data_IF_494140473874
#
_entry.id   IF_494140473874
#
_cell.length_a   1.000
_cell.length_b   1.000
_cell.length_c   1.000
_cell.angle_alpha   90.00
_cell.angle_beta   90.00
_cell.angle_gamma   90.00
#
_symmetry.space_group_name_H-M   'P 1'
#
loop_
_entity.id
_entity.type
_entity.pdbx_description
1 polymer ?
#
# COMPACT_ATOMS: atom_id res chain seq x y z
N UNK A 1 -24.73 -11.94 -4.81
CA UNK A 1 -23.59 -11.25 -5.36
C UNK A 1 -23.92 -9.66 -5.21
N UNK A 2 -24.06 -8.65 -4.77
CA UNK A 2 -23.94 -7.09 -5.12
C UNK A 2 -22.79 -7.20 -5.64
N UNK A 3 -23.31 -6.22 -7.26
CA UNK A 3 -22.48 -6.40 -8.45
C UNK A 3 -21.49 -5.04 -8.01
N UNK A 4 -20.12 -5.19 -7.82
CA UNK A 4 -19.23 -3.97 -7.59
C UNK A 4 -19.33 -3.24 -8.91
N UNK A 5 -19.25 -2.01 -8.30
CA UNK A 5 -19.68 -0.67 -9.31
C UNK A 5 -18.59 -0.81 -10.42
N UNK A 6 -16.95 -0.87 -9.94
CA UNK A 6 -16.04 -0.65 -11.06
C UNK A 6 -15.75 -1.50 -11.94
N UNK A 7 -16.97 -2.95 -12.11
CA UNK A 7 -17.58 -3.00 -13.65
C UNK A 7 -17.30 -2.13 -14.96
N UNK A 8 -18.00 -1.38 -14.35
CA UNK A 8 -18.44 -0.50 -15.52
C UNK A 8 -17.33 0.20 -16.26
N UNK A 9 -16.25 0.11 -15.48
CA UNK A 9 -14.73 0.75 -15.99
C UNK A 9 -14.32 -0.51 -17.47
N UNK A 10 -14.55 -1.04 -17.05
CA UNK A 10 -14.60 -2.47 -18.45
C UNK A 10 -15.02 -2.21 -19.60
N UNK A 11 -14.57 -1.12 -20.50
CA UNK A 11 -15.34 -1.56 -22.01
C UNK A 11 -14.33 -1.34 -23.12
N UNK A 12 -15.53 -2.06 -23.84
CA UNK A 12 -14.38 -3.27 -25.02
C UNK A 12 -13.35 -4.20 -24.69
N UNK A 13 -13.46 -4.46 -23.54
CA UNK A 13 -12.73 -5.52 -22.98
C UNK A 13 -11.00 -4.67 -22.96
N UNK A 14 -11.27 -3.73 -22.38
CA UNK A 14 -10.12 -2.46 -21.88
C UNK A 14 -10.40 -2.26 -20.03
N UNK A 15 -9.82 -2.43 -19.05
CA UNK A 15 -10.39 -1.61 -18.04
C UNK A 15 -9.20 -0.26 -18.21
N UNK A 16 -10.50 0.43 -17.62
CA UNK A 16 -9.79 1.91 -17.66
C UNK A 16 -10.13 2.34 -16.02
N UNK A 17 -8.60 3.23 -16.18
CA UNK A 17 -8.45 3.67 -14.68
C UNK A 17 -8.47 4.97 -14.87
N UNK A 18 -10.09 5.82 -14.84
CA UNK A 18 -10.37 6.90 -14.76
C UNK A 18 -10.48 7.43 -13.37
N UNK A 19 -10.37 8.75 -12.55
CA UNK A 19 -10.31 9.59 -11.22
C UNK A 19 -9.85 10.96 -11.95
N UNK A 20 -10.94 11.68 -10.92
CA UNK A 20 -11.06 13.04 -10.63
C UNK A 20 -9.40 13.75 -9.94
N UNK A 21 -8.88 12.63 -9.58
CA UNK A 21 -7.31 12.59 -9.28
C UNK A 21 -6.19 12.97 -10.43
N UNK A 22 -6.54 12.70 -10.95
CA UNK A 22 -5.61 12.63 -12.60
C UNK A 22 -6.37 12.85 -13.89
N UNK A 23 -7.31 14.46 -13.76
CA UNK A 23 -8.18 14.58 -15.01
C UNK A 23 -7.43 14.81 -16.13
N UNK A 24 -8.27 14.15 -17.01
CA UNK A 24 -7.84 14.41 -18.64
C UNK A 24 -6.86 13.43 -19.01
N UNK A 25 -6.55 12.24 -17.81
CA UNK A 25 -5.81 10.86 -18.82
C UNK A 25 -6.33 9.55 -17.61
N UNK A 26 -6.00 8.52 -18.60
CA UNK A 26 -6.33 7.67 -18.38
C UNK A 26 -5.42 6.67 -17.86
N UNK A 27 -4.93 5.75 -17.31
CA UNK A 27 -4.67 4.28 -18.12
C UNK A 27 -5.07 3.46 -18.70
N UNK A 28 -5.04 2.30 -19.25
CA UNK A 28 -5.94 1.43 -19.62
C UNK A 28 -5.19 -0.43 -19.55
N UNK A 29 -5.71 -1.50 -19.06
CA UNK A 29 -5.27 -2.55 -19.68
C UNK A 29 -6.03 -3.27 -20.12
N UNK A 30 -5.86 -4.47 -21.31
CA UNK A 30 -6.37 -4.87 -21.70
C UNK A 30 -6.94 -6.43 -21.17
N UNK A 31 -7.96 -6.73 -21.17
CA UNK A 31 -8.23 -7.85 -19.77
C UNK A 31 -8.99 -9.01 -20.69
N UNK A 32 -8.34 -9.92 -20.42
CA UNK A 32 -8.38 -11.67 -20.41
C UNK A 32 -9.77 -12.00 -20.00
N UNK A 33 -9.71 -12.00 -18.59
CA UNK A 33 -10.94 -12.24 -17.75
C UNK A 33 -11.27 -11.50 -16.27
N UNK A 34 -12.61 -11.24 -15.73
CA UNK A 34 -12.94 -10.79 -14.47
C UNK A 34 -12.55 -11.88 -13.50
N UNK A 35 -11.18 -12.73 -12.41
CA UNK A 35 -11.33 -13.33 -11.58
C UNK A 35 -12.02 -13.75 -10.22
N UNK A 36 -12.77 -11.76 -9.83
CA UNK A 36 -13.24 -11.82 -8.70
C UNK A 36 -13.41 -10.25 -9.08
N UNK A 37 -15.06 -10.39 -8.64
CA UNK A 37 -15.38 -8.89 -8.33
C UNK A 37 -16.25 -9.06 -6.99
N UNK A 38 -16.31 -8.30 -5.67
CA UNK A 38 -16.59 -8.08 -4.54
C UNK A 38 -16.60 -6.86 -4.01
N UNK A 39 -17.93 -6.27 -3.77
CA UNK A 39 -17.56 -5.66 -2.53
C UNK A 39 -17.70 -5.65 -0.96
N UNK A 40 -16.83 -4.98 -0.35
CA UNK A 40 -16.36 -5.20 1.07
C UNK A 40 -17.21 -3.86 1.83
N UNK A 41 -17.21 -3.86 3.23
CA UNK A 41 -17.89 -3.15 3.94
C UNK A 41 -16.79 -1.73 3.70
N UNK A 42 -15.79 -1.71 2.74
CA UNK A 42 -14.61 -0.58 3.13
C UNK A 42 -14.53 0.20 1.36
N UNK A 43 -14.62 -0.96 0.48
CA UNK A 43 -13.97 -0.53 -1.16
C UNK A 43 -14.78 -1.75 -2.18
N UNK A 44 -15.00 -1.29 -3.41
CA UNK A 44 -14.90 -2.42 -4.17
C UNK A 44 -13.48 -3.04 -4.63
N UNK A 45 -13.59 -4.34 -4.85
CA UNK A 45 -12.66 -5.02 -4.86
C UNK A 45 -12.47 -5.99 -5.99
N UNK A 46 -11.57 -5.50 -7.22
CA UNK A 46 -11.50 -6.70 -8.12
C UNK A 46 -10.32 -7.56 -8.70
N UNK A 47 -10.49 -8.30 -8.89
CA UNK A 47 -8.77 -8.90 -9.58
C UNK A 47 -9.20 -9.30 -10.97
N UNK A 48 -8.33 -8.70 -11.84
CA UNK A 48 -8.53 -8.87 -13.20
C UNK A 48 -7.20 -9.71 -14.04
N UNK A 49 -7.55 -10.43 -14.30
CA UNK A 49 -6.53 -11.39 -15.32
C UNK A 49 -6.02 -10.61 -16.44
N UNK A 50 -5.17 -10.02 -16.85
CA UNK A 50 -4.54 -9.01 -18.15
C UNK A 50 -3.96 -9.93 -19.07
N UNK A 51 -3.79 -9.46 -20.20
CA UNK A 51 -3.43 -10.23 -21.14
C UNK A 51 -2.09 -9.99 -21.14
N UNK A 52 -1.30 -8.63 -20.62
CA UNK A 52 0.23 -8.60 -20.71
C UNK A 52 0.53 -8.30 -19.62
N UNK A 53 -0.17 -8.18 -18.36
CA UNK A 53 0.23 -7.31 -16.76
C UNK A 53 0.15 -8.80 -15.91
N UNK A 54 -0.04 -9.80 -16.42
CA UNK A 54 -0.66 -11.16 -15.13
C UNK A 54 -2.08 -10.52 -14.40
N UNK A 55 -2.37 -11.14 -13.61
CA UNK A 55 -3.41 -10.78 -12.67
C UNK A 55 -3.07 -9.26 -11.79
N UNK A 56 -3.82 -8.59 -11.99
CA UNK A 56 -4.23 -7.25 -11.60
C UNK A 56 -5.00 -6.83 -10.28
N UNK A 57 -4.58 -6.43 -8.99
CA UNK A 57 -6.16 -5.73 -8.29
C UNK A 57 -6.39 -4.26 -8.44
N UNK A 58 -7.31 -4.06 -8.55
CA UNK A 58 -8.01 -2.97 -8.91
C UNK A 58 -9.07 -2.55 -7.51
N UNK A 59 -8.57 -1.58 -6.62
CA UNK A 59 -9.58 -1.35 -5.36
C UNK A 59 -10.41 0.31 -5.77
N UNK A 60 -11.91 0.16 -5.63
CA UNK A 60 -12.36 1.76 -5.60
C UNK A 60 -12.15 1.86 -7.73
N UNK A 61 -11.71 1.03 -8.57
CA UNK A 61 -11.50 1.24 -10.02
C UNK A 61 -9.90 1.70 -10.30
N UNK A 62 -9.03 1.80 -8.54
CA UNK A 62 -7.76 1.98 -9.07
C UNK A 62 -6.82 0.78 -8.53
N UNK A 63 -6.33 1.01 -10.08
CA UNK A 63 -5.09 0.01 -10.51
C UNK A 63 -4.07 -0.52 -8.82
N UNK A 64 -3.73 -1.30 -7.75
CA UNK A 64 -3.17 -1.25 -7.10
C UNK A 64 -1.40 -1.97 -6.82
N UNK A 65 -1.65 -3.25 -7.78
CA UNK A 65 -0.36 -3.73 -8.54
C UNK A 65 -0.93 -4.41 -9.63
N UNK A 66 0.15 -4.82 -10.19
CA UNK A 66 0.36 -5.91 -11.37
C UNK A 66 1.41 -6.78 -11.59
N UNK A 67 1.08 -8.61 -11.54
CA UNK A 67 2.27 -9.62 -11.18
C UNK A 67 3.65 -8.62 -12.21
N UNK A 68 3.35 -8.00 -13.19
CA UNK A 68 4.20 -7.53 -13.83
C UNK A 68 5.35 -6.93 -13.23
N UNK A 69 4.82 -6.04 -13.14
CA UNK A 69 5.59 -4.94 -12.22
C UNK A 69 5.57 -4.15 -10.44
N UNK A 70 4.89 -4.72 -10.11
CA UNK A 70 5.10 -4.95 -8.16
C UNK A 70 6.16 -4.98 -7.47
N UNK A 71 7.06 -5.50 -8.05
CA UNK A 71 8.76 -5.98 -7.72
C UNK A 71 9.19 -4.13 -7.65
N UNK A 72 8.77 -3.34 -8.68
CA UNK A 72 9.70 -2.26 -8.18
C UNK A 72 8.90 -1.27 -7.33
N UNK A 73 7.92 -1.28 -6.91
CA UNK A 73 7.27 -0.70 -5.76
C UNK A 73 7.76 -1.01 -4.97
N UNK A 74 7.24 -2.39 -4.20
CA UNK A 74 7.61 -3.14 -3.65
C UNK A 74 8.41 -3.44 -2.86
N UNK A 75 9.68 -3.67 -3.92
CA UNK A 75 11.22 -3.74 -3.52
C UNK A 75 11.46 -2.21 -3.04
N UNK A 76 11.18 -1.00 -3.99
CA UNK A 76 11.74 0.67 -3.01
C UNK A 76 10.92 0.95 -2.16
N UNK A 77 9.72 0.37 -1.79
CA UNK A 77 9.21 1.03 -0.70
C UNK A 77 9.69 0.01 0.87
N UNK A 78 9.80 -1.31 0.56
CA UNK A 78 10.36 -1.94 1.44
C UNK A 78 11.77 -1.53 1.82
N UNK A 79 13.00 -1.74 0.46
CA UNK A 79 14.14 -1.48 0.83
C UNK A 79 14.83 -0.33 1.33
N UNK A 80 14.15 0.57 0.49
CA UNK A 80 14.93 2.45 0.73
C UNK A 80 14.94 2.37 2.59
N UNK A 81 13.94 2.27 3.35
CA UNK A 81 14.03 2.56 5.02
C UNK A 81 14.79 1.33 5.31
N UNK A 82 14.84 0.24 5.18
CA UNK A 82 15.41 -0.75 6.02
C UNK A 82 16.81 -1.13 5.46
N UNK A 83 17.33 -0.85 4.57
CA UNK A 83 19.13 -0.60 4.24
C UNK A 83 19.21 0.57 4.40
N UNK A 84 18.63 1.36 5.09
CA UNK A 84 18.87 3.06 5.54
C UNK A 84 19.06 2.97 7.09
N UNK A 85 18.26 1.75 7.78
CA UNK A 85 17.96 2.04 9.22
C UNK A 85 19.40 0.80 9.48
N UNK A 86 19.84 1.57 11.00
CA UNK A 86 21.08 0.42 11.23
C UNK A 86 21.10 -0.99 11.70
N UNK A 87 19.73 -1.44 12.08
CA UNK A 87 19.06 -2.29 12.84
C UNK A 87 17.77 -2.38 12.96
N UNK A 88 17.00 -2.52 12.01
CA UNK A 88 15.75 -3.00 11.84
C UNK A 88 15.44 -4.03 12.21
N UNK A 89 14.79 -4.21 13.45
CA UNK A 89 14.44 -5.67 13.83
C UNK A 89 12.84 -6.01 14.04
N UNK A 90 12.37 -4.51 13.96
CA UNK A 90 10.93 -4.33 14.54
C UNK A 90 10.19 -3.71 12.93
N UNK A 91 9.99 -4.27 12.14
CA UNK A 91 8.59 -3.47 11.32
C UNK A 91 7.22 -3.59 10.98
N UNK A 92 6.72 -2.44 11.60
CA UNK A 92 5.69 -1.93 11.14
C UNK A 92 4.62 -2.04 9.50
N UNK A 93 4.13 -2.75 9.13
CA UNK A 93 3.28 -2.15 7.68
C UNK A 93 1.99 -1.77 7.70
N UNK A 94 1.43 -0.72 7.24
CA UNK A 94 0.23 -0.23 7.41
C UNK A 94 -0.36 -0.37 6.07
N UNK A 95 -1.27 -1.06 5.56
CA UNK A 95 -2.09 -1.45 4.41
C UNK A 95 -1.18 -2.90 4.04
N UNK A 96 -1.18 -3.04 2.42
CA UNK A 96 -0.08 -3.96 1.67
C UNK A 96 -1.07 -5.10 1.93
N UNK A 97 -2.42 -5.17 1.42
CA UNK A 97 -3.52 -6.30 1.73
C UNK A 97 -2.57 -6.96 0.78
N UNK A 98 -1.96 -7.24 -0.49
CA UNK A 98 -1.52 -7.97 -1.34
C UNK A 98 -0.26 -9.14 -0.66
N UNK A 99 0.27 -9.00 0.51
CA UNK A 99 1.10 -8.93 1.03
C UNK A 99 2.88 -9.04 0.63
N UNK A 100 3.07 -8.36 -0.77
CA UNK A 100 4.05 -8.34 -1.01
C UNK A 100 4.78 -7.23 -1.04
N UNK A 101 4.99 -6.44 0.19
CA UNK A 101 5.53 -5.71 0.81
C UNK A 101 6.22 -6.46 1.86
N UNK A 102 5.02 -7.28 2.62
CA UNK A 102 5.52 -8.20 3.44
C UNK A 102 6.90 -8.95 3.40
N UNK A 103 6.93 -9.52 2.07
CA UNK A 103 7.17 -10.55 1.16
C UNK A 103 9.12 -9.91 1.09
N UNK A 104 8.98 -8.70 1.27
CA UNK A 104 10.28 -7.98 0.63
C UNK A 104 11.08 -7.50 1.76
N UNK A 105 10.04 -7.36 2.92
CA UNK A 105 10.49 -7.14 4.42
C UNK A 105 11.36 -8.00 4.94
N UNK A 106 10.70 -9.32 4.78
CA UNK A 106 11.11 -10.83 5.30
C UNK A 106 12.56 -11.61 4.60
N UNK A 107 12.87 -10.83 3.72
CA UNK A 107 13.76 -10.55 3.11
C UNK A 107 14.91 -10.29 4.00
N UNK A 108 15.03 -9.29 4.76
CA UNK A 108 16.29 -8.53 5.15
C UNK A 108 16.56 -9.27 6.58
N UNK A 109 17.96 -9.53 6.40
CA UNK A 109 18.99 -10.72 7.56
C UNK A 109 18.56 -9.85 9.12
N UNK A 110 17.91 -8.51 9.46
CA UNK A 110 18.11 -7.93 10.17
C UNK A 110 16.62 -8.37 11.22
N UNK A 111 15.87 -8.12 10.41
CA UNK A 111 14.25 -8.18 10.51
C UNK A 111 13.87 -9.38 11.28
N UNK A 112 13.43 -9.39 12.77
CA UNK A 112 13.12 -10.06 13.38
C UNK A 112 11.46 -10.37 13.74
N UNK A 113 11.00 -9.08 13.74
CA UNK A 113 9.63 -9.02 13.38
C UNK A 113 8.52 -8.15 12.75
N UNK A 114 7.61 -8.89 11.57
CA UNK A 114 6.80 -7.93 11.21
C UNK A 114 5.29 -8.01 11.63
N UNK A 115 5.04 -6.72 11.78
CA UNK A 115 3.32 -6.72 11.78
C UNK A 115 2.83 -5.97 11.15
N UNK A 116 2.22 -6.26 10.41
CA UNK A 116 1.05 -5.88 9.68
C UNK A 116 -0.30 -6.08 9.72
N UNK A 117 -0.53 -4.74 9.69
CA UNK A 117 -2.14 -4.24 9.54
C UNK A 117 -2.81 -3.72 8.39
N UNK A 118 -4.16 -4.73 8.15
CA UNK A 118 -4.95 -4.48 6.69
C UNK A 118 -6.47 -4.06 7.74
N UNK A 119 -7.21 -3.14 7.40
CA UNK A 119 -8.53 -2.98 7.82
C UNK A 119 -9.57 -4.05 6.57
N UNK A 120 -9.12 -4.46 5.95
CA UNK A 120 -9.88 -4.92 4.64
C UNK A 120 -9.27 -6.67 4.39
N UNK A 121 -10.21 -7.51 5.74
CA UNK A 121 -10.14 -8.63 5.31
C UNK A 121 -10.05 -9.37 3.98
N UNK A 122 -11.50 -8.84 3.09
CA UNK A 122 -11.51 -9.55 1.46
C UNK A 122 -10.62 -9.13 0.83
N UNK A 123 -9.66 -7.94 0.83
CA UNK A 123 -8.07 -7.86 0.25
C UNK A 123 -7.47 -8.75 0.35
N UNK A 124 -7.01 -9.28 1.55
CA UNK A 124 -6.24 -10.34 2.01
C UNK A 124 -6.41 -11.81 1.17
N UNK A 125 -7.68 -12.03 1.20
CA UNK A 125 -8.63 -13.24 0.76
C UNK A 125 -8.03 -12.98 -0.76
N UNK A 126 -8.74 -12.21 -1.36
CA UNK A 126 -8.46 -11.74 -3.09
C UNK A 126 -6.99 -12.23 -2.98
N UNK A 127 -6.06 -11.34 -2.37
CA UNK A 127 -4.68 -11.60 -2.73
C UNK A 127 -4.40 -13.14 -2.73
N UNK A 128 -4.37 -13.96 -1.13
CA UNK A 128 -4.36 -14.89 -1.37
C UNK A 128 -4.77 -15.93 -2.39
N UNK A 129 -5.84 -15.91 -2.93
CA UNK A 129 -6.40 -16.60 -3.86
C UNK A 129 -5.79 -16.61 -5.30
N UNK A 130 -5.94 -15.29 -5.60
CA UNK A 130 -5.51 -14.75 -7.03
C UNK A 130 -4.09 -14.34 -7.26
N UNK A 131 -3.35 -13.46 -6.09
CA UNK A 131 -2.06 -13.18 -6.02
C UNK A 131 -0.71 -14.31 -5.31
N UNK A 132 -0.74 -15.17 -5.96
CA UNK A 132 0.11 -15.70 -4.62
C UNK A 132 1.48 -15.51 -4.27
N UNK A 133 1.87 -14.74 -5.63
CA UNK A 133 3.45 -14.49 -5.45
C UNK A 133 3.10 -13.26 -4.38
N UNK A 134 2.61 -12.74 -4.62
CA UNK A 134 2.44 -11.58 -3.41
C UNK A 134 2.36 -12.11 -2.34
N UNK A 135 1.01 -12.75 -1.57
CA UNK A 135 0.75 -13.58 -1.15
C UNK A 135 1.83 -14.26 0.02
N UNK A 136 2.55 -14.75 -0.74
CA UNK A 136 3.73 -15.81 -0.29
C UNK A 136 4.41 -14.79 1.22
N UNK A 137 4.29 -13.55 1.23
CA UNK A 137 4.55 -12.62 2.37
C UNK A 137 4.00 -12.53 3.41
N UNK A 138 2.72 -13.30 3.36
CA UNK A 138 1.50 -13.92 4.47
C UNK A 138 2.22 -15.21 5.24
N UNK A 139 3.01 -15.76 4.66
CA UNK A 139 3.52 -17.27 5.23
C UNK A 139 4.92 -16.82 6.05
N UNK A 140 5.22 -15.54 6.37
CA UNK A 140 6.81 -15.34 6.79
C UNK A 140 6.38 -15.75 8.46
N UNK A 141 7.89 -16.57 8.97
CA UNK A 141 6.94 -17.11 10.21
C UNK A 141 7.56 -15.60 11.14
N UNK A 142 8.39 -14.53 10.39
CA UNK A 142 8.44 -13.17 11.44
C UNK A 142 7.11 -12.70 11.51
N UNK A 143 5.99 -12.19 10.47
CA UNK A 143 4.87 -11.93 10.43
C UNK A 143 4.00 -12.13 11.39
N UNK A 144 3.66 -11.25 11.78
CA UNK A 144 1.87 -10.77 12.23
C UNK A 144 0.98 -10.39 11.85
N UNK A 145 -0.19 -10.65 10.94
CA UNK A 145 -0.85 -9.89 10.31
C UNK A 145 -2.33 -9.90 11.09
N UNK A 146 -2.80 -8.33 11.21
CA UNK A 146 -3.74 -8.01 12.24
C UNK A 146 -4.93 -7.40 11.07
N UNK A 147 -6.37 -7.66 11.34
CA UNK A 147 -7.10 -7.15 10.52
C UNK A 147 -7.79 -6.09 11.84
N UNK A 148 -7.42 -5.18 11.25
CA UNK A 148 -8.23 -3.87 12.07
C UNK A 148 -7.71 -2.35 11.26
N UNK A 149 -7.55 -1.62 12.36
CA UNK A 149 -7.89 -0.17 11.72
C UNK A 149 -6.62 0.62 12.47
N UNK A 150 -5.41 0.52 11.23
CA UNK A 150 -4.12 1.00 11.52
C UNK A 150 -3.70 2.53 12.53
N UNK A 151 -4.67 3.20 12.47
CA UNK A 151 -5.14 4.40 13.60
C UNK A 151 -5.15 3.90 15.13
N UNK A 152 -5.96 3.22 15.01
CA UNK A 152 -6.14 2.91 16.16
C UNK A 152 -4.91 1.58 16.83
N UNK A 153 -4.85 1.21 16.12
CA UNK A 153 -3.52 0.23 16.47
C UNK A 153 -2.58 1.32 16.55
N UNK A 154 -2.05 2.12 16.06
CA UNK A 154 -0.86 3.07 16.63
C UNK A 154 -1.48 4.23 17.76
N UNK A 155 -2.43 4.12 18.20
CA UNK A 155 -2.46 4.73 19.61
C UNK A 155 -2.46 3.83 20.81
N UNK A 156 -2.15 2.89 20.41
CA UNK A 156 -1.84 2.04 21.50
C UNK A 156 -0.41 1.36 21.33
N UNK A 157 0.19 1.81 20.65
CA UNK A 157 1.82 1.32 20.81
C UNK A 157 2.55 2.41 20.01
N UNK A 158 3.78 2.51 21.42
CA UNK A 158 4.72 3.69 21.20
C UNK A 158 5.60 3.12 21.55
N UNK A 159 6.55 3.85 20.54
CA UNK A 159 8.16 3.55 21.07
C UNK A 159 8.40 2.01 20.52
N UNK A 160 7.86 1.65 19.80
CA UNK A 160 8.09 0.07 19.54
C UNK A 160 8.39 -0.31 18.28
N UNK A 161 8.83 0.26 16.43
CA UNK A 161 8.80 0.11 15.99
C UNK A 161 10.51 0.80 15.08
N UNK A 162 10.72 0.18 14.32
CA UNK A 162 12.34 0.54 13.64
C UNK A 162 12.28 1.19 12.89
N UNK A 163 11.34 0.76 12.11
CA UNK A 163 10.74 1.38 10.60
C UNK A 163 9.27 0.85 10.61
N UNK A 164 8.28 2.23 9.73
CA UNK A 164 6.98 1.78 9.53
C UNK A 164 6.86 2.24 8.35
N UNK A 165 5.94 0.95 7.22
CA UNK A 165 5.84 1.59 5.97
C UNK A 165 4.18 1.34 5.59
N UNK A 166 4.21 2.93 5.14
CA UNK A 166 2.96 2.95 4.67
C UNK A 166 2.27 2.88 3.18
N UNK A 167 1.87 1.51 3.22
CA UNK A 167 1.37 0.88 1.90
C UNK A 167 0.21 1.01 1.48
N UNK A 168 -0.48 2.46 1.28
CA UNK A 168 -1.99 2.52 1.34
C UNK A 168 -2.13 3.15 0.14
N UNK A 169 -3.70 2.98 -0.12
CA UNK A 169 -4.54 3.30 -1.35
C UNK A 169 -3.98 4.97 -1.42
N UNK A 170 -4.56 5.88 -2.36
CA UNK A 170 -4.37 6.64 -2.65
C UNK A 170 -5.66 7.66 -1.85
N UNK A 171 -5.40 8.83 -1.38
CA UNK A 171 -5.98 9.80 -0.19
C UNK A 171 -8.08 9.88 -0.68
N UNK A 172 -8.32 8.72 -1.16
CA UNK A 172 -9.49 8.20 -1.25
C UNK A 172 -10.36 7.29 -0.26
N UNK A 173 -11.70 7.55 0.37
CA UNK A 173 -11.68 6.59 1.22
C UNK A 173 -11.54 6.54 2.88
N UNK A 174 -11.01 5.06 3.16
CA UNK A 174 -10.59 5.37 4.45
C UNK A 174 -8.98 5.54 4.00
N UNK A 175 -8.09 5.97 3.41
CA UNK A 175 -6.92 6.02 3.19
C UNK A 175 -6.61 7.72 2.88
N UNK A 176 -7.39 9.04 3.33
CA UNK A 176 -7.35 9.97 3.38
C UNK A 176 -6.56 10.54 4.58
N UNK A 177 -7.44 9.84 5.77
CA UNK A 177 -7.12 9.70 7.45
C UNK A 177 -4.83 10.01 7.14
N UNK A 178 -4.65 8.88 6.35
CA UNK A 178 -3.24 8.75 6.37
C UNK A 178 -2.62 9.33 5.89
N UNK A 179 -3.02 11.16 5.84
CA UNK A 179 -2.24 12.24 4.71
C UNK A 179 -2.45 13.44 5.43
N UNK A 180 -2.96 12.61 6.78
CA UNK A 180 -3.14 13.75 7.92
C UNK A 180 -1.95 14.44 8.66
N UNK A 181 -1.78 15.53 9.54
CA UNK A 181 -0.98 15.64 9.99
C UNK A 181 -0.99 14.84 11.44
N UNK A 182 -2.03 14.50 11.79
CA UNK A 182 -2.46 13.80 13.07
C UNK A 182 -1.96 12.38 13.00
N UNK A 183 -1.98 11.47 11.69
CA UNK A 183 -1.49 10.61 11.04
C UNK A 183 0.32 10.22 11.59
N UNK A 184 0.84 11.67 10.94
CA UNK A 184 2.55 11.45 11.00
C UNK A 184 2.71 11.75 12.81
N UNK A 185 1.92 12.48 13.28
CA UNK A 185 2.31 12.50 14.90
C UNK A 185 2.14 10.99 15.97
N UNK A 186 1.26 10.23 14.84
CA UNK A 186 0.83 8.76 15.41
C UNK A 186 2.21 7.84 15.03
N UNK A 187 2.77 8.00 13.78
CA UNK A 187 3.99 7.54 13.45
C UNK A 187 5.38 7.51 14.17
N UNK A 188 5.16 8.99 14.35
CA UNK A 188 6.67 9.21 15.00
C UNK A 188 6.29 9.38 16.57
N UNK A 189 5.21 8.62 17.21
CA UNK A 189 5.08 8.40 18.69
C UNK A 189 5.19 7.00 18.34
N UNK A 190 5.11 6.09 17.64
CA UNK A 190 4.95 4.40 17.56
C UNK A 190 6.74 4.33 17.21
N UNK A 191 7.27 5.25 16.28
CA UNK A 191 9.05 4.68 15.80
C UNK A 191 9.84 5.07 17.47
N UNK A 192 10.52 3.81 17.19
CA UNK A 192 11.84 4.09 18.19
C UNK A 192 12.61 5.60 17.66
N UNK A 193 13.44 5.93 18.94
CA UNK A 193 14.54 6.73 18.48
C UNK A 193 15.19 6.34 17.29
N UNK A 194 15.92 7.02 16.16
CA UNK A 194 16.67 6.75 15.34
C UNK A 194 14.99 6.25 13.98
N UNK A 195 14.26 5.75 14.27
CA UNK A 195 13.55 4.98 13.78
C UNK A 195 13.02 5.91 12.33
N UNK A 196 12.46 5.03 11.37
CA UNK A 196 12.62 5.63 9.87
C UNK A 196 10.70 5.22 9.24
N UNK A 197 10.44 6.42 8.69
CA UNK A 197 9.22 6.24 7.91
C UNK A 197 9.49 6.03 6.33
N UNK A 198 8.88 4.90 5.70
CA UNK A 198 8.22 5.05 4.70
C UNK A 198 6.88 4.85 4.02
N UNK A 199 6.67 6.03 3.46
CA UNK A 199 4.88 6.03 3.01
C UNK A 199 4.72 6.30 1.40
N UNK A 200 3.95 5.99 0.61
CA UNK A 200 3.36 6.23 -0.31
C UNK A 200 3.22 7.32 -0.76
N UNK A 201 3.37 8.35 -1.26
CA UNK A 201 3.24 9.82 -1.66
C UNK A 201 2.70 10.25 -2.63
N UNK A 202 1.89 9.91 -3.52
CA UNK A 202 1.61 10.14 -4.55
C UNK A 202 2.65 10.47 -5.66
N UNK A 203 2.29 11.36 -6.77
CA UNK A 203 2.93 11.50 -8.11
C UNK A 203 3.43 13.08 -8.10
N UNK A 204 4.44 13.86 -8.27
CA UNK A 204 4.72 15.45 -8.21
C UNK A 204 4.50 15.19 -9.56
N UNK A 205 4.41 14.34 -10.51
CA UNK A 205 3.67 14.77 -12.22
C UNK A 205 2.12 15.20 -12.39
N UNK A 206 1.30 15.02 -10.98
CA UNK A 206 -0.17 15.14 -11.36
C UNK A 206 -0.44 15.92 -10.35
N UNK A 207 -0.01 15.96 -9.25
CA UNK A 207 -0.69 16.76 -8.49
C UNK A 207 0.96 17.08 -7.20
N UNK A 208 2.00 18.19 -7.77
CA UNK A 208 2.78 18.33 -6.69
C UNK A 208 2.63 18.83 -5.97
N UNK A 209 1.46 19.90 -5.62
CA UNK A 209 0.78 20.99 -4.65
C UNK A 209 0.54 19.60 -3.26
N UNK A 210 -0.22 18.55 -3.42
CA UNK A 210 -0.61 17.43 -2.43
C UNK A 210 1.02 16.80 -1.78
N UNK A 211 1.78 16.49 -2.99
CA UNK A 211 2.93 16.03 -2.50
C UNK A 211 3.63 16.88 -1.75
N UNK A 212 4.49 18.44 -1.81
CA UNK A 212 4.58 19.47 -0.93
C UNK A 212 4.19 19.44 0.29
N UNK A 213 2.62 19.50 0.26
CA UNK A 213 1.64 19.48 1.75
C UNK A 213 1.82 18.50 2.04
N UNK A 214 2.04 17.08 1.73
CA UNK A 214 2.51 15.91 2.36
C UNK A 214 4.03 16.10 3.34
N UNK A 215 4.97 17.11 2.67
CA UNK A 215 6.58 17.53 2.62
C UNK A 215 6.17 18.10 3.80
N UNK A 216 5.34 19.10 4.09
CA UNK A 216 5.57 19.97 5.07
C UNK A 216 4.57 19.51 6.39
N UNK A 217 3.49 18.36 6.29
CA UNK A 217 3.27 17.81 7.51
C UNK A 217 4.62 16.72 8.06
N UNK A 218 5.47 16.20 7.24
CA UNK A 218 6.64 15.47 7.61
C UNK A 218 7.39 16.29 8.31
N UNK A 219 8.19 17.36 7.92
CA UNK A 219 9.04 18.22 8.42
C UNK A 219 8.17 18.95 9.77
N UNK A 220 7.30 18.86 9.91
CA UNK A 220 6.90 19.60 11.29
C UNK A 220 7.13 18.26 12.23
N UNK A 221 7.11 16.74 11.95
CA UNK A 221 7.39 15.95 12.82
C UNK A 221 8.68 15.30 12.56
N UNK A 222 9.43 15.51 12.16
CA UNK A 222 10.81 14.78 11.23
C UNK A 222 11.79 15.79 10.96
N UNK A 223 13.15 15.45 11.27
CA UNK A 223 14.19 16.14 11.26
C UNK A 223 14.59 16.37 9.59
N UNK A 224 14.51 14.77 9.04
CA UNK A 224 15.08 14.38 7.78
C UNK A 224 13.81 13.98 7.24
N UNK A 225 13.79 14.93 6.00
CA UNK A 225 12.41 14.34 5.29
C UNK A 225 13.04 14.24 3.38
N UNK A 226 12.48 13.36 3.18
CA UNK A 226 12.78 13.22 1.53
C UNK A 226 11.72 12.71 1.01
N UNK A 227 11.87 12.88 -0.53
CA UNK A 227 10.52 12.48 -1.74
C UNK A 227 11.74 11.62 -2.44
N UNK A 228 11.80 10.44 -2.94
CA UNK A 228 12.21 10.10 -3.96
C UNK A 228 11.17 8.92 -4.92
N UNK A 229 11.11 9.54 -6.65
CA UNK A 229 10.14 8.91 -7.30
C UNK A 229 10.97 7.71 -8.04
N UNK A 230 9.33 7.03 -8.25
CA UNK A 230 9.70 5.44 -8.89
C UNK A 230 9.13 5.50 -9.88
N UNK A 231 10.01 5.58 -11.14
CA UNK A 231 9.32 5.20 -12.47
C UNK A 231 8.88 3.94 -12.60
N UNK A 232 7.74 3.36 -13.17
CA UNK A 232 7.17 2.12 -13.28
C UNK A 232 6.59 1.98 -14.66
#
# INVERSE_FOLDING_TARGET
MECCDSVCLIKDGWFREINDMWPGHYFALKVDSVLSCVKSDYQDIMVLKTTNHGNALILDGVIQCTEKDEFAYQEMIAFLPLCSHPNPERVLIVGGGDGGVAREVDKHPLVKKIVQIEIDQKVIDASKKYLPNMAKGFNSSKLELKVCDGFEYMKCHKNEFDVIITDSTDPIGPASALFSESYFSLLKGALRSGGIICSQGGTAWNDIETVKKTLDHCRRHFKEVRYENMFV
#
